data_IF_583945509523
#
_entry.id   IF_583945509523
#
_cell.length_a   1.000
_cell.length_b   1.000
_cell.length_c   1.000
_cell.angle_alpha   90.00
_cell.angle_beta   90.00
_cell.angle_gamma   90.00
#
_symmetry.space_group_name_H-M   'P 1'
#
loop_
_entity.id
_entity.type
_entity.pdbx_description
1 polymer ?
#
# COMPACT_ATOMS: atom_id res chain seq x y z
N UNK A 1 15.30 42.21 -13.66
CA UNK A 1 15.44 41.03 -12.40
C UNK A 1 15.02 39.54 -13.05
N UNK A 2 15.93 39.09 -12.45
CA UNK A 2 16.58 37.72 -12.99
C UNK A 2 15.15 36.57 -13.42
N UNK A 3 15.16 35.59 -14.29
CA UNK A 3 14.27 34.79 -14.21
C UNK A 3 14.27 34.06 -13.11
N UNK A 4 15.52 33.23 -12.67
CA UNK A 4 15.94 32.07 -11.67
C UNK A 4 15.45 32.72 -10.27
N UNK A 5 15.72 34.14 -10.11
CA UNK A 5 14.82 34.56 -8.76
C UNK A 5 13.80 34.85 -8.65
N UNK A 6 12.68 35.29 -9.88
CA UNK A 6 11.61 34.85 -9.71
C UNK A 6 10.94 33.14 -9.13
N UNK A 7 11.68 32.10 -10.11
CA UNK A 7 11.37 30.99 -9.89
C UNK A 7 11.82 30.70 -8.66
N UNK A 8 12.79 31.12 -7.89
CA UNK A 8 13.04 30.72 -6.40
C UNK A 8 12.01 30.95 -5.36
N UNK A 9 11.56 32.60 -5.78
CA UNK A 9 10.01 32.67 -5.11
C UNK A 9 9.29 31.93 -5.25
N UNK A 10 8.97 31.70 -6.18
CA UNK A 10 7.71 31.15 -6.91
C UNK A 10 7.76 29.40 -5.50
N UNK A 11 8.70 29.17 -5.69
CA UNK A 11 8.96 27.53 -5.60
C UNK A 11 8.95 27.57 -4.16
N UNK A 12 9.77 28.82 -3.49
CA UNK A 12 9.72 29.09 -1.94
C UNK A 12 8.27 29.13 -0.88
N UNK A 13 7.16 30.50 -1.82
CA UNK A 13 6.00 30.55 -2.20
C UNK A 13 5.26 29.17 -1.66
N UNK A 14 5.34 28.06 -2.75
CA UNK A 14 4.59 27.06 -2.35
C UNK A 14 4.98 25.96 -1.61
N UNK A 15 6.29 25.86 -0.75
CA UNK A 15 6.29 24.94 -0.05
C UNK A 15 6.15 25.55 1.12
N UNK A 16 6.48 27.01 1.44
CA UNK A 16 5.43 27.59 2.71
C UNK A 16 4.54 27.13 2.81
N UNK A 17 3.43 27.06 1.58
CA UNK A 17 2.23 27.18 1.69
C UNK A 17 1.56 25.93 2.25
N UNK A 18 2.41 24.89 1.80
CA UNK A 18 1.83 23.07 1.12
C UNK A 18 3.08 22.05 1.72
N UNK A 19 4.10 22.75 2.48
CA UNK A 19 4.95 22.08 2.88
C UNK A 19 6.20 21.63 2.15
N UNK A 20 7.38 21.54 2.52
CA UNK A 20 8.05 21.34 2.35
C UNK A 20 8.11 19.55 1.23
N UNK A 21 8.97 20.18 -0.02
CA UNK A 21 8.73 18.51 -1.17
C UNK A 21 7.26 19.12 -1.93
N UNK A 22 6.46 19.67 -1.39
CA UNK A 22 5.32 19.97 -2.13
C UNK A 22 5.88 20.40 -3.85
N UNK A 23 6.78 20.91 -3.90
CA UNK A 23 7.69 21.23 -5.41
C UNK A 23 8.90 21.21 -5.19
N UNK A 24 9.87 20.36 -6.36
CA UNK A 24 11.01 19.98 -6.47
C UNK A 24 11.31 19.65 -7.77
N UNK A 25 12.89 19.79 -8.29
CA UNK A 25 13.00 19.33 -9.46
C UNK A 25 13.10 17.83 -9.49
N UNK A 26 12.58 17.17 -10.45
CA UNK A 26 12.21 16.00 -11.09
C UNK A 26 13.72 15.15 -10.55
N UNK A 27 15.04 15.91 -10.76
CA UNK A 27 16.02 15.04 -10.36
C UNK A 27 16.54 15.38 -9.48
N UNK A 28 15.93 16.03 -7.99
CA UNK A 28 15.98 16.32 -6.57
C UNK A 28 14.75 15.48 -6.40
N UNK A 29 13.90 14.65 -6.61
CA UNK A 29 13.17 13.81 -6.21
C UNK A 29 14.44 12.54 -6.12
N UNK A 30 14.22 11.64 -4.70
CA UNK A 30 15.38 10.66 -4.14
C UNK A 30 14.70 9.96 -5.18
N UNK A 31 15.15 9.94 -6.57
CA UNK A 31 15.14 8.92 -7.38
C UNK A 31 16.30 7.85 -7.01
N UNK A 32 16.65 7.77 -6.08
CA UNK A 32 17.91 7.14 -5.28
C UNK A 32 17.51 6.76 -4.23
N UNK A 33 16.83 7.18 -3.27
CA UNK A 33 16.22 6.17 -2.50
C UNK A 33 15.29 5.32 -2.78
N UNK A 34 15.63 3.92 -2.42
CA UNK A 34 14.85 2.69 -3.42
C UNK A 34 13.41 2.70 -3.30
N UNK A 35 12.44 2.47 -3.81
CA UNK A 35 11.47 2.41 -3.78
C UNK A 35 11.03 1.53 -2.16
N UNK A 36 10.15 1.81 -1.26
CA UNK A 36 10.18 0.75 -0.15
C UNK A 36 9.01 0.00 -0.48
N UNK A 37 9.48 -0.94 -0.57
CA UNK A 37 8.52 -2.42 -1.01
C UNK A 37 8.04 -3.24 0.23
N UNK A 38 6.95 -3.92 -0.14
CA UNK A 38 6.49 -5.48 0.77
C UNK A 38 6.53 -6.39 0.03
N UNK A 39 7.26 -7.53 0.18
CA UNK A 39 7.20 -8.90 -0.56
C UNK A 39 6.31 -9.61 -0.77
N UNK A 40 6.27 -10.18 -1.68
CA UNK A 40 4.68 -10.77 -2.29
C UNK A 40 4.68 -11.92 -1.60
N UNK A 41 6.01 -12.87 -0.99
CA UNK A 41 5.68 -14.14 -0.55
C UNK A 41 6.66 -14.88 -1.17
N UNK A 42 6.77 -14.00 -3.01
CA UNK A 42 6.72 -15.21 -3.76
C UNK A 42 7.70 -14.53 -4.78
N UNK A 43 8.92 -15.07 -4.56
CA UNK A 43 10.88 -14.89 -5.36
C UNK A 43 10.27 -14.74 -6.42
N UNK A 44 9.30 -15.81 -7.33
CA UNK A 44 9.68 -15.36 -8.86
C UNK A 44 9.03 -14.16 -8.96
N UNK A 45 7.60 -13.64 -8.18
CA UNK A 45 6.86 -12.51 -8.60
C UNK A 45 7.36 -11.53 -8.20
N UNK A 46 8.20 -11.44 -7.15
CA UNK A 46 9.54 -10.20 -6.40
C UNK A 46 10.30 -9.61 -7.73
N UNK A 47 11.37 -10.61 -8.63
CA UNK A 47 11.79 -10.51 -9.42
C UNK A 47 11.13 -10.29 -10.89
N UNK A 48 9.82 -10.36 -11.13
CA UNK A 48 8.73 -9.98 -11.82
C UNK A 48 8.52 -8.63 -12.19
N UNK A 49 8.47 -8.25 -10.60
CA UNK A 49 7.98 -6.71 -10.36
C UNK A 49 9.42 -5.95 -10.55
N UNK A 50 10.38 -6.28 -10.40
CA UNK A 50 11.34 -5.66 -10.71
C UNK A 50 11.88 -4.79 -9.74
N UNK A 51 11.48 -4.73 -8.49
CA UNK A 51 11.57 -3.58 -7.53
C UNK A 51 11.38 -4.97 -6.26
N UNK A 52 11.45 -5.72 -6.05
CA UNK A 52 11.11 -6.81 -5.00
C UNK A 52 10.33 -6.87 -4.49
N UNK A 53 8.99 -6.72 -4.98
CA UNK A 53 7.63 -6.35 -4.30
C UNK A 53 6.77 -5.52 -4.63
N UNK A 54 5.60 -4.97 -3.79
CA UNK A 54 4.66 -4.62 -4.08
C UNK A 54 5.13 -3.23 -3.31
N UNK A 55 4.99 -1.58 -3.82
CA UNK A 55 5.78 -0.56 -3.38
C UNK A 55 5.04 0.19 -2.72
N UNK A 56 5.09 0.41 -1.18
CA UNK A 56 4.34 1.20 -0.31
C UNK A 56 3.87 2.47 -0.66
N UNK A 57 2.91 2.88 -0.38
CA UNK A 57 2.17 4.14 -0.71
C UNK A 57 1.79 4.08 -2.21
N UNK A 58 1.70 3.06 -2.64
CA UNK A 58 0.76 3.06 -3.84
C UNK A 58 -0.51 2.04 -4.27
N UNK A 59 -1.42 1.96 -5.11
CA UNK A 59 -2.65 1.26 -5.45
C UNK A 59 -1.88 0.57 -6.08
N UNK A 60 -2.13 -1.07 -5.91
CA UNK A 60 -1.39 -2.14 -6.90
C UNK A 60 -3.01 -3.09 -7.16
N UNK A 61 -3.55 -3.29 -8.14
CA UNK A 61 -4.49 -4.56 -8.23
C UNK A 61 -3.81 -5.99 -8.88
N UNK A 62 -4.53 -7.14 -8.40
CA UNK A 62 -4.71 -8.05 -8.53
C UNK A 62 -5.88 -8.62 -9.02
N UNK A 63 -5.82 -8.81 -10.49
CA UNK A 63 -6.94 -9.30 -10.90
C UNK A 63 -6.96 -10.60 -11.13
N UNK A 64 -8.06 -11.46 -12.03
CA UNK A 64 -7.89 -12.61 -12.34
C UNK A 64 -9.33 -13.56 -12.15
N UNK A 65 -9.44 -14.63 -13.15
CA UNK A 65 -10.52 -15.66 -12.72
C UNK A 65 -10.86 -16.01 -11.30
N UNK A 66 -12.17 -16.50 -11.18
CA UNK A 66 -12.41 -17.06 -9.49
C UNK A 66 -11.66 -18.39 -9.21
N UNK A 67 -10.97 -18.67 -8.08
CA UNK A 67 -9.99 -19.36 -7.73
C UNK A 67 -8.62 -19.38 -8.74
N UNK A 68 -8.14 -18.70 -9.03
CA UNK A 68 -6.96 -18.36 -9.77
C UNK A 68 -6.00 -17.67 -8.93
N UNK A 69 -6.13 -17.50 -7.42
CA UNK A 69 -5.57 -17.45 -6.53
C UNK A 69 -5.14 -16.18 -5.91
N UNK A 70 -6.01 -14.93 -6.07
CA UNK A 70 -5.80 -13.46 -5.72
C UNK A 70 -5.93 -13.30 -4.09
N UNK A 71 -6.87 -13.56 -3.73
CA UNK A 71 -6.90 -13.60 -2.26
C UNK A 71 -5.71 -14.42 -1.64
N UNK A 72 -5.18 -15.43 -2.22
CA UNK A 72 -4.21 -16.16 -1.48
C UNK A 72 -2.70 -15.46 -1.47
N UNK A 73 -2.38 -14.61 -2.87
CA UNK A 73 -1.32 -13.66 -3.08
C UNK A 73 -1.46 -12.78 -1.89
N UNK A 74 -2.39 -11.75 -2.00
CA UNK A 74 -2.77 -11.04 -0.95
C UNK A 74 -2.46 -11.12 0.57
N UNK A 75 -3.16 -12.31 0.91
CA UNK A 75 -2.68 -13.02 2.27
C UNK A 75 -1.24 -13.22 2.38
N UNK A 76 -0.27 -14.12 1.45
CA UNK A 76 1.33 -14.02 1.36
C UNK A 76 1.50 -12.64 1.72
N UNK A 77 1.39 -11.21 0.85
CA UNK A 77 1.72 -10.06 0.98
C UNK A 77 1.36 -9.53 2.39
N UNK A 78 -0.13 -9.89 3.10
CA UNK A 78 -0.29 -9.33 4.44
C UNK A 78 0.81 -9.99 5.32
N UNK A 79 1.04 -11.55 5.36
CA UNK A 79 2.39 -12.40 5.90
C UNK A 79 3.98 -12.35 5.79
N UNK A 80 3.89 -11.68 4.52
CA UNK A 80 5.48 -10.54 4.70
C UNK A 80 5.46 -9.02 5.62
N UNK A 81 4.14 -8.25 4.94
CA UNK A 81 3.96 -7.29 6.21
C UNK A 81 3.79 -7.61 7.62
N UNK A 82 3.03 -8.40 8.02
CA UNK A 82 3.19 -8.63 9.50
C UNK A 82 4.31 -9.23 10.10
N UNK A 83 5.56 -10.27 9.30
CA UNK A 83 6.66 -10.54 9.81
C UNK A 83 7.46 -9.49 9.55
N UNK A 84 7.29 -8.35 8.88
CA UNK A 84 8.52 -7.03 9.30
C UNK A 84 8.00 -6.40 10.26
N UNK A 85 6.97 -6.63 11.18
CA UNK A 85 6.51 -5.39 12.02
C UNK A 85 5.22 -4.73 11.22
N UNK A 86 4.66 -4.79 10.59
CA UNK A 86 3.94 -3.97 9.62
C UNK A 86 2.53 -4.17 10.25
N UNK A 87 1.75 -3.28 9.80
CA UNK A 87 0.14 -3.42 10.76
C UNK A 87 -0.42 -4.08 9.14
N UNK A 88 -1.61 -4.86 9.15
CA UNK A 88 -2.49 -5.05 7.78
C UNK A 88 -3.61 -4.89 8.34
N UNK A 89 -4.05 -4.51 7.34
CA UNK A 89 -5.42 -4.55 7.59
C UNK A 89 -6.38 -5.49 6.09
N UNK A 90 -7.60 -6.31 6.55
CA UNK A 90 -8.26 -6.82 5.04
C UNK A 90 -9.99 -6.32 5.44
N UNK A 91 -10.18 -5.86 4.04
CA UNK A 91 -11.78 -5.49 3.55
C UNK A 91 -12.37 -6.52 2.98
N UNK A 92 -12.90 -7.67 3.79
CA UNK A 92 -13.54 -8.76 3.46
C UNK A 92 -14.85 -8.07 2.25
N UNK A 93 -15.27 -7.54 1.52
CA UNK A 93 -16.46 -7.52 0.60
C UNK A 93 -17.19 -8.59 0.47
N UNK A 94 -16.29 -9.46 -0.22
CA UNK A 94 -16.89 -10.59 -0.87
C UNK A 94 -17.49 -11.89 0.59
N UNK A 95 -17.59 -11.16 2.24
CA UNK A 95 -17.82 -11.78 3.11
C UNK A 95 -16.96 -13.89 3.18
N UNK A 96 -15.81 -13.87 2.37
CA UNK A 96 -15.14 -15.02 2.07
C UNK A 96 -13.98 -15.51 2.58
N UNK A 97 -13.11 -14.71 3.43
CA UNK A 97 -12.10 -14.81 4.27
C UNK A 97 -12.19 -15.68 5.21
N UNK A 98 -11.39 -16.98 5.09
CA UNK A 98 -10.81 -18.11 5.95
C UNK A 98 -9.76 -18.00 6.89
N UNK A 99 -9.93 -17.78 7.99
CA UNK A 99 -9.33 -17.36 8.96
C UNK A 99 -8.39 -18.70 9.25
N UNK A 100 -8.67 -19.74 9.25
CA UNK A 100 -7.65 -21.00 8.90
C UNK A 100 -7.04 -21.17 8.08
N UNK A 101 -7.30 -20.66 6.97
CA UNK A 101 -6.29 -20.73 5.78
C UNK A 101 -5.56 -19.50 5.89
N UNK A 102 -5.93 -18.44 6.03
CA UNK A 102 -4.95 -17.51 6.12
C UNK A 102 -3.95 -17.35 7.93
N UNK A 103 -4.03 -18.11 8.45
CA UNK A 103 -3.20 -18.79 9.38
C UNK A 103 -1.95 -19.81 8.80
N UNK A 104 -2.50 -20.57 7.99
CA UNK A 104 -1.95 -21.44 7.36
C UNK A 104 -0.67 -20.86 6.29
N UNK A 105 -1.34 -19.52 5.68
CA UNK A 105 -0.19 -19.30 4.90
C UNK A 105 0.45 -17.89 5.55
N UNK A 106 0.75 -18.21 6.92
CA UNK A 106 1.86 -17.11 7.43
C UNK A 106 1.17 -16.09 8.42
N UNK A 107 -0.34 -16.12 8.18
CA UNK A 107 -0.77 -14.47 8.36
C UNK A 107 -1.12 -14.69 10.28
N UNK A 108 -0.95 -13.68 10.78
CA UNK A 108 -1.19 -13.68 12.72
C UNK A 108 -2.55 -13.13 12.37
N UNK A 109 -3.18 -14.21 12.36
CA UNK A 109 -5.04 -13.07 12.40
C UNK A 109 -5.33 -12.55 13.82
N UNK A 110 -4.53 -13.04 15.16
CA UNK A 110 -4.95 -12.53 16.25
C UNK A 110 -4.35 -10.94 16.03
N UNK A 111 -4.09 -10.10 15.28
CA UNK A 111 -3.30 -8.88 14.78
C UNK A 111 -3.71 -8.27 13.74
N UNK A 112 -4.17 -9.45 12.66
CA UNK A 112 -5.06 -8.60 11.36
C UNK A 112 -6.18 -7.83 11.75
N UNK A 113 -6.25 -6.59 10.72
CA UNK A 113 -7.84 -5.99 11.46
C UNK A 113 -8.28 -6.61 10.19
N UNK A 114 -9.94 -6.28 10.60
CA UNK A 114 -10.77 -6.98 9.63
C UNK A 114 -12.09 -6.23 9.42
N UNK A 115 -12.40 -5.61 8.39
CA UNK A 115 -13.85 -5.12 8.40
C UNK A 115 -14.80 -6.09 7.18
N UNK A 116 -16.20 -5.78 7.53
CA UNK A 116 -16.89 -6.20 6.46
C UNK A 116 -18.33 -5.25 6.44
N UNK A 117 -17.56 -4.75 5.25
CA UNK A 117 -18.48 -3.86 4.76
C UNK A 117 -19.76 -4.09 4.30
N UNK A 118 -20.85 -3.34 4.61
CA UNK A 118 -22.50 -3.83 4.10
C UNK A 118 -22.58 -2.80 2.82
N UNK A 119 -21.41 -1.68 2.08
CA UNK A 119 -20.99 -1.63 0.87
C UNK A 119 -20.36 -0.92 0.25
N UNK A 120 -19.40 -1.31 -1.16
CA UNK A 120 -18.67 -0.88 -1.58
C UNK A 120 -18.00 1.32 -0.78
N UNK A 121 -19.26 1.69 -0.83
CA UNK A 121 -19.17 3.32 -0.44
C UNK A 121 -18.42 2.84 1.01
N UNK A 122 -18.93 2.13 1.97
CA UNK A 122 -18.50 2.18 3.39
C UNK A 122 -17.05 1.27 3.51
N UNK A 123 -16.61 0.32 2.69
CA UNK A 123 -15.59 -0.05 1.77
C UNK A 123 -14.63 1.00 1.63
N UNK A 124 -14.68 1.92 1.03
CA UNK A 124 -13.80 2.45 0.38
C UNK A 124 -13.36 3.85 1.60
N UNK A 125 -14.52 4.40 2.59
CA UNK A 125 -14.69 5.16 3.80
C UNK A 125 -13.78 4.70 4.20
N UNK A 126 -13.83 3.51 4.93
CA UNK A 126 -13.28 2.33 5.96
C UNK A 126 -11.47 2.75 5.50
N UNK A 127 -11.52 2.14 3.80
CA UNK A 127 -10.13 2.46 3.77
C UNK A 127 -9.09 3.80 3.64
N UNK A 128 -10.03 5.16 3.47
CA UNK A 128 -9.43 6.26 3.41
C UNK A 128 -9.55 6.66 5.08
N UNK A 129 -10.33 6.24 5.80
CA UNK A 129 -10.24 6.18 7.40
C UNK A 129 -8.52 5.49 8.08
N UNK A 130 -8.23 4.18 7.47
CA UNK A 130 -7.18 3.36 7.67
C UNK A 130 -5.96 4.26 7.14
N UNK A 131 -5.78 4.32 5.81
CA UNK A 131 -5.27 5.42 5.30
C UNK A 131 -4.37 6.46 5.93
N UNK A 132 -5.81 7.57 6.05
CA UNK A 132 -5.26 8.66 6.64
C UNK A 132 -4.58 8.98 8.28
N UNK A 133 -5.08 7.37 8.94
CA UNK A 133 -4.50 7.11 10.29
C UNK A 133 -2.43 7.14 9.89
N UNK A 134 -1.87 6.93 8.79
CA UNK A 134 -0.39 6.17 8.73
C UNK A 134 -0.24 5.10 9.70
N UNK A 135 -0.69 4.70 10.32
CA UNK A 135 -0.75 3.72 11.15
C UNK A 135 -0.28 2.17 10.16
N UNK A 136 -1.08 2.14 8.72
CA UNK A 136 -0.75 1.26 8.41
C UNK A 136 -0.26 0.62 7.58
N UNK A 137 0.93 -0.26 7.21
CA UNK A 137 1.58 -0.68 6.48
C UNK A 137 1.14 -1.41 4.99
N UNK A 138 -0.72 -2.07 4.77
CA UNK A 138 -0.90 -2.75 3.74
C UNK A 138 -2.19 -3.19 4.35
N UNK A 139 -3.32 -2.51 2.86
CA UNK A 139 -4.51 -2.38 3.41
C UNK A 139 -4.86 -3.28 1.85
N UNK A 140 -5.58 -4.62 2.28
CA UNK A 140 -6.28 -5.59 1.28
C UNK A 140 -8.05 -4.91 0.80
N UNK A 141 -8.47 -5.04 -0.36
CA UNK A 141 -9.71 -5.31 -0.48
C UNK A 141 -10.00 -6.17 -1.51
N UNK A 142 -10.98 -7.21 -1.03
CA UNK A 142 -11.30 -8.37 -1.78
C UNK A 142 -12.85 -8.18 -1.72
N UNK A 143 -13.14 -8.20 -2.45
CA UNK A 143 -12.86 -7.52 -3.85
C UNK A 143 -13.60 -6.02 -3.64
#
# INVERSE_FOLDING_TARGET
MDRDKMLEVALSQIEKQYGKGAVMRLGEHPAGQGVSVIPTGSLALDLALGVGGIPRGRIVEVFGPEGSGKTTVCLHIIAEAQRRGGIAAFIDAEHALDPTYARALGVNIDELLVSQPDSGEQALEIADLLVRSGALDLIVVDS
#
